data_IF_099677508082
#
_entry.id   IF_099677508082
#
_cell.length_a   1.000
_cell.length_b   1.000
_cell.length_c   1.000
_cell.angle_alpha   90.00
_cell.angle_beta   90.00
_cell.angle_gamma   90.00
#
_symmetry.space_group_name_H-M   'P 1'
#
loop_
_entity.id
_entity.type
_entity.pdbx_description
1 polymer ?
#
# COMPACT_ATOMS: atom_id res chain seq x y z
N UNK A 1 14.77 -22.26 -31.72
CA UNK A 1 13.29 -22.10 -31.66
C UNK A 1 12.83 -21.58 -30.04
N UNK A 2 12.82 -20.60 -29.59
CA UNK A 2 12.46 -20.18 -28.48
C UNK A 2 10.95 -20.91 -27.66
N UNK A 3 10.83 -21.74 -27.03
CA UNK A 3 9.30 -21.60 -26.36
C UNK A 3 8.36 -20.56 -25.63
N UNK A 4 7.61 -20.49 -26.72
CA UNK A 4 6.41 -19.09 -26.38
C UNK A 4 5.95 -20.01 -24.48
N UNK A 5 6.16 -19.51 -23.54
CA UNK A 5 5.56 -20.06 -22.17
C UNK A 5 4.16 -19.66 -22.64
N UNK A 6 3.05 -20.34 -22.90
CA UNK A 6 1.99 -20.67 -22.58
C UNK A 6 1.07 -19.46 -21.11
N UNK A 7 0.03 -19.01 -21.75
CA UNK A 7 -0.76 -18.29 -20.53
C UNK A 7 -1.14 -19.15 -19.18
N UNK A 8 -0.46 -19.04 -18.22
CA UNK A 8 -1.19 -19.80 -17.21
C UNK A 8 -2.09 -19.32 -16.82
N UNK A 9 -3.07 -20.48 -16.75
CA UNK A 9 -4.46 -20.38 -16.40
C UNK A 9 -5.10 -20.45 -15.16
N UNK A 10 -6.51 -19.76 -15.15
CA UNK A 10 -6.78 -18.85 -13.93
C UNK A 10 -7.09 -19.58 -12.24
N UNK A 11 -6.88 -20.87 -12.52
CA UNK A 11 -6.94 -21.65 -11.84
C UNK A 11 -5.88 -21.93 -10.41
N UNK A 12 -4.92 -21.43 -10.44
CA UNK A 12 -4.24 -21.69 -9.62
C UNK A 12 -4.26 -21.26 -8.30
N UNK A 13 -3.42 -21.52 -7.28
CA UNK A 13 -3.32 -21.03 -5.73
C UNK A 13 -3.26 -19.20 -5.70
N UNK A 14 -3.76 -18.74 -5.48
CA UNK A 14 -3.40 -17.30 -4.92
C UNK A 14 -2.38 -16.68 -3.92
N UNK A 15 -1.69 -16.07 -4.73
CA UNK A 15 -0.15 -16.10 -4.62
C UNK A 15 0.32 -14.49 -4.33
N UNK A 16 1.75 -14.36 -4.04
CA UNK A 16 1.81 -13.13 -3.30
C UNK A 16 1.79 -12.17 -4.63
N UNK A 17 2.07 -12.83 -5.81
CA UNK A 17 1.63 -11.87 -6.76
C UNK A 17 0.68 -11.35 -7.53
N UNK A 18 -0.45 -12.07 -6.96
CA UNK A 18 -1.76 -11.91 -7.20
C UNK A 18 -2.25 -10.31 -6.33
N UNK A 19 -1.51 -10.84 -4.82
CA UNK A 19 -1.51 -10.01 -3.83
C UNK A 19 -1.50 -8.61 -4.21
N UNK A 20 -0.52 -8.45 -4.66
CA UNK A 20 0.22 -7.02 -5.08
C UNK A 20 -0.85 -6.55 -6.25
N UNK A 21 -1.71 -7.35 -7.28
CA UNK A 21 -2.05 -6.68 -8.49
C UNK A 21 -3.72 -6.13 -7.73
N UNK A 22 -3.72 -6.55 -6.22
CA UNK A 22 -5.21 -6.13 -5.31
C UNK A 22 -4.60 -4.62 -5.26
N UNK A 23 -3.58 -4.32 -4.54
CA UNK A 23 -2.87 -3.46 -4.06
C UNK A 23 -3.24 -2.21 -5.73
N UNK A 24 -2.79 -2.95 -7.02
CA UNK A 24 -2.36 -1.74 -8.01
C UNK A 24 -3.74 -1.55 -8.33
N UNK A 25 -4.52 -2.72 -8.15
CA UNK A 25 -5.86 -2.36 -8.49
C UNK A 25 -6.74 -1.00 -7.75
N UNK A 26 -6.52 -0.96 -6.81
CA UNK A 26 -7.11 -0.20 -5.56
C UNK A 26 -6.49 1.46 -6.19
N UNK A 27 -5.26 1.32 -6.20
CA UNK A 27 -4.05 2.51 -6.61
C UNK A 27 -4.35 3.53 -8.21
N UNK A 28 -4.83 2.22 -9.38
CA UNK A 28 -5.21 2.56 -10.53
C UNK A 28 -6.82 3.60 -10.73
N UNK A 29 -7.27 3.87 -9.31
CA UNK A 29 -8.31 4.89 -8.91
C UNK A 29 -7.87 5.99 -9.10
N UNK A 30 -6.38 6.16 -8.74
CA UNK A 30 -6.10 7.45 -8.85
C UNK A 30 -4.78 7.60 -10.14
N UNK A 31 -3.69 6.45 -9.79
CA UNK A 31 -2.65 6.59 -10.78
C UNK A 31 -2.83 5.40 -12.46
N UNK A 32 -3.80 5.46 -12.69
CA UNK A 32 -3.86 4.53 -13.86
C UNK A 32 -2.35 4.07 -14.94
N UNK A 33 -2.36 5.27 -15.21
CA UNK A 33 -0.86 4.62 -16.08
C UNK A 33 0.37 4.95 -15.17
N UNK A 34 0.95 5.13 -14.30
CA UNK A 34 1.79 4.32 -13.17
C UNK A 34 1.15 3.06 -13.24
N UNK A 35 0.27 2.59 -12.63
CA UNK A 35 -0.23 1.36 -12.47
C UNK A 35 0.12 0.47 -13.86
N UNK A 36 -0.31 0.61 -14.64
CA UNK A 36 -0.24 0.24 -16.18
C UNK A 36 1.36 -0.29 -16.58
N UNK A 37 2.21 0.68 -16.16
CA UNK A 37 3.75 0.64 -16.38
C UNK A 37 3.92 -0.82 -15.08
N UNK A 38 3.87 -0.15 -13.73
CA UNK A 38 4.05 -1.45 -13.27
C UNK A 38 3.83 -2.91 -13.17
N UNK A 39 2.17 -2.93 -14.27
CA UNK A 39 2.07 -4.06 -14.43
C UNK A 39 2.61 -4.84 -15.52
N UNK A 40 3.05 -3.36 -16.36
CA UNK A 40 4.00 -4.59 -17.75
C UNK A 40 5.69 -4.78 -17.56
N UNK A 41 6.35 -4.14 -16.40
CA UNK A 41 7.23 -4.91 -15.93
C UNK A 41 6.98 -5.92 -14.67
N UNK A 42 5.80 -6.06 -14.43
CA UNK A 42 5.68 -7.64 -13.41
C UNK A 42 5.46 -8.41 -14.75
N UNK A 43 5.12 -8.17 -16.38
CA UNK A 43 4.56 -9.19 -17.03
C UNK A 43 3.03 -9.56 -17.09
N UNK A 44 2.10 -9.02 -16.34
CA UNK A 44 0.69 -9.77 -16.33
C UNK A 44 -0.10 -8.47 -16.43
N UNK A 45 -1.19 -9.34 -16.81
CA UNK A 45 -2.13 -8.77 -18.25
C UNK A 45 -3.15 -7.66 -16.95
N UNK A 46 -4.14 -6.71 -17.79
CA UNK A 46 -5.25 -6.08 -16.66
C UNK A 46 -6.07 -6.77 -16.81
N UNK A 47 -6.55 -7.60 -17.54
CA UNK A 47 -7.93 -8.96 -17.12
C UNK A 47 -7.40 -9.95 -15.91
N UNK A 48 -5.52 -10.29 -15.88
CA UNK A 48 -5.02 -11.10 -14.43
C UNK A 48 -5.52 -10.17 -13.44
N UNK A 49 -5.10 -8.87 -13.52
CA UNK A 49 -5.26 -8.09 -12.53
C UNK A 49 -6.79 -7.57 -12.07
N UNK A 50 -7.67 -7.99 -12.71
CA UNK A 50 -9.13 -7.80 -12.81
C UNK A 50 -9.74 -9.05 -12.12
N UNK A 51 -8.72 -10.06 -12.31
CA UNK A 51 -9.14 -11.45 -11.59
C UNK A 51 -8.56 -11.77 -10.38
N UNK A 52 -7.69 -11.35 -9.78
CA UNK A 52 -6.81 -11.37 -8.92
C UNK A 52 -7.51 -10.60 -8.11
N UNK A 53 -8.17 -9.66 -8.31
CA UNK A 53 -8.71 -8.82 -6.90
C UNK A 53 -10.29 -9.09 -7.08
N UNK A 54 -10.80 -9.47 -8.31
CA UNK A 54 -12.15 -10.41 -7.83
C UNK A 54 -12.19 -11.91 -7.32
N UNK A 55 -11.26 -12.13 -6.95
CA UNK A 55 -10.64 -13.64 -5.90
C UNK A 55 -10.77 -13.29 -5.01
N UNK A 56 -9.94 -12.28 -4.70
CA UNK A 56 -9.64 -11.81 -2.84
C UNK A 56 -10.77 -11.29 -2.54
N UNK A 57 -11.59 -10.17 -3.46
CA UNK A 57 -12.81 -9.71 -2.85
C UNK A 57 -14.36 -10.90 -2.38
N UNK A 58 -13.45 -11.74 -3.14
CA UNK A 58 -14.43 -12.82 -2.84
C UNK A 58 -14.09 -13.83 -1.27
N UNK A 59 -12.49 -13.86 -1.26
CA UNK A 59 -12.45 -14.27 0.15
C UNK A 59 -12.42 -13.72 1.02
N UNK A 60 -12.29 -12.23 0.99
CA UNK A 60 -12.84 -11.25 1.65
C UNK A 60 -14.33 -11.50 2.22
N UNK A 61 -15.53 -11.65 1.62
CA UNK A 61 -17.10 -11.66 1.84
C UNK A 61 -17.03 -12.86 2.25
N UNK A 62 -16.41 -14.06 2.11
CA UNK A 62 -16.87 -15.78 2.83
C UNK A 62 -17.33 -15.60 3.96
N UNK A 63 -18.29 -15.88 4.23
CA UNK A 63 -18.98 -16.24 6.03
C UNK A 63 -18.16 -17.52 6.85
N UNK A 64 -17.48 -17.87 5.65
CA UNK A 64 -16.13 -19.17 6.69
C UNK A 64 -14.87 -18.85 6.45
N UNK A 65 -14.56 -17.59 6.04
CA UNK A 65 -13.21 -16.75 5.90
C UNK A 65 -12.65 -16.83 6.88
N UNK A 66 -11.02 -16.89 7.04
CA UNK A 66 -9.77 -17.24 8.27
C UNK A 66 -10.69 -15.57 8.90
N UNK A 67 -9.57 -15.53 9.86
CA UNK A 67 -9.24 -14.08 10.49
C UNK A 67 -8.48 -13.09 9.25
N UNK A 68 -8.78 -11.86 9.55
CA UNK A 68 -7.93 -11.15 8.76
C UNK A 68 -6.64 -11.60 8.16
N UNK A 69 -6.28 -11.48 9.48
CA UNK A 69 -4.38 -11.75 9.82
C UNK A 69 -3.97 -13.17 9.60
N UNK A 70 -4.99 -14.41 9.67
CA UNK A 70 -4.59 -15.88 9.26
C UNK A 70 -4.60 -15.84 7.55
N UNK A 71 -5.61 -14.81 7.10
CA UNK A 71 -5.80 -14.60 5.47
C UNK A 71 -4.66 -14.14 4.84
N UNK A 72 -4.15 -12.99 5.60
CA UNK A 72 -2.74 -12.75 5.02
C UNK A 72 -1.66 -13.73 5.00
N UNK A 73 -1.30 -14.30 6.09
CA UNK A 73 -0.30 -15.25 6.15
C UNK A 73 -1.04 -16.84 5.02
N UNK A 74 -1.79 -16.86 4.91
CA UNK A 74 -1.83 -17.91 3.98
C UNK A 74 -1.97 -17.52 2.50
N UNK A 75 -1.41 -16.41 2.42
CA UNK A 75 -1.29 -15.84 0.58
C UNK A 75 -0.28 -15.62 0.76
N UNK A 76 0.62 -14.58 1.86
CA UNK A 76 1.97 -14.31 1.34
C UNK A 76 2.92 -14.82 2.48
N UNK A 77 2.50 -16.19 2.74
CA UNK A 77 3.40 -17.04 3.49
C UNK A 77 3.52 -16.72 5.09
N UNK A 78 4.89 -17.33 5.62
CA UNK A 78 5.00 -16.64 6.89
C UNK A 78 5.76 -15.06 6.58
N UNK A 79 5.19 -14.25 7.42
CA UNK A 79 6.00 -12.73 7.81
C UNK A 79 7.90 -12.69 7.97
N UNK A 80 8.14 -12.18 7.17
CA UNK A 80 10.05 -11.78 7.06
C UNK A 80 9.73 -11.33 8.79
N UNK A 81 8.92 -10.57 8.96
CA UNK A 81 9.27 -9.99 11.06
C UNK A 81 7.68 -9.68 11.37
N UNK A 82 7.79 -10.25 12.94
CA UNK A 82 6.54 -9.48 13.55
C UNK A 82 7.39 -8.88 14.66
N UNK A 83 6.65 -7.76 15.05
CA UNK A 83 7.17 -6.90 16.61
C UNK A 83 5.37 -6.69 16.93
N UNK A 84 5.73 -6.81 18.06
CA UNK A 84 5.04 -6.12 19.42
C UNK A 84 4.87 -4.78 19.10
N UNK A 85 3.48 -3.95 19.24
CA UNK A 85 3.17 -2.70 19.02
C UNK A 85 2.09 -2.27 19.90
N UNK A 86 2.23 -1.49 20.74
CA UNK A 86 0.85 -1.01 21.47
C UNK A 86 0.38 0.26 21.16
N UNK A 87 -1.05 0.17 21.23
CA UNK A 87 -1.62 1.09 20.10
C UNK A 87 -2.61 1.85 21.30
N UNK A 88 -2.58 2.56 22.08
CA UNK A 88 -2.93 2.82 23.21
C UNK A 88 -3.20 1.99 24.34
N UNK A 89 -4.20 1.24 24.98
CA UNK A 89 -3.94 -0.15 25.75
C UNK A 89 -4.03 -1.36 24.76
N UNK A 90 -4.34 -1.16 23.83
CA UNK A 90 -4.55 -2.51 22.89
C UNK A 90 -2.99 -3.30 22.35
N UNK A 91 -2.57 -4.01 23.00
CA UNK A 91 -1.43 -5.14 22.19
C UNK A 91 -2.27 -5.64 20.94
N UNK A 92 -0.68 -5.47 19.85
CA UNK A 92 -1.82 -5.71 18.44
C UNK A 92 0.16 -6.06 17.90
N UNK A 93 0.11 -7.16 17.22
CA UNK A 93 1.28 -7.66 16.18
C UNK A 93 1.05 -7.14 14.83
N UNK A 94 2.24 -6.01 14.97
CA UNK A 94 3.01 -5.75 13.78
C UNK A 94 3.38 -6.86 12.71
N UNK A 95 2.80 -7.30 11.61
CA UNK A 95 3.76 -8.20 10.77
C UNK A 95 3.58 -8.31 9.17
N UNK A 96 5.05 -8.33 9.16
CA UNK A 96 5.48 -7.77 7.82
C UNK A 96 5.95 -8.93 6.67
N UNK A 97 5.47 -8.24 5.37
CA UNK A 97 6.14 -9.30 4.45
C UNK A 97 6.66 -8.75 3.52
N UNK A 98 7.85 -8.97 2.41
CA UNK A 98 8.28 -8.57 1.12
C UNK A 98 7.33 -8.27 0.15
N UNK A 99 7.43 -7.38 -0.60
CA UNK A 99 6.65 -7.33 -1.89
C UNK A 99 7.41 -6.73 -2.96
N UNK A 100 7.60 -8.17 -3.62
CA UNK A 100 8.98 -7.53 -5.46
C UNK A 100 8.61 -6.15 -5.92
N UNK A 101 7.03 -5.86 -6.06
CA UNK A 101 7.68 -4.75 -6.94
C UNK A 101 7.86 -3.12 -6.50
N UNK A 102 7.51 -3.61 -5.06
CA UNK A 102 8.48 -2.20 -3.79
C UNK A 102 9.17 -3.27 -2.72
N UNK A 103 10.40 -3.05 -3.56
CA UNK A 103 11.97 -4.11 -2.57
C UNK A 103 11.99 -3.19 -1.20
N UNK A 104 12.19 -1.89 -1.52
CA UNK A 104 12.64 -1.00 -0.37
C UNK A 104 11.04 -1.01 0.99
N UNK A 105 10.12 -1.52 1.01
CA UNK A 105 8.49 -1.69 1.13
C UNK A 105 8.59 -2.92 1.71
N UNK A 106 7.81 -2.94 2.94
CA UNK A 106 6.73 -4.07 3.16
C UNK A 106 5.08 -3.50 3.33
N UNK A 107 4.34 -4.73 3.16
CA UNK A 107 3.45 -4.58 3.91
C UNK A 107 3.38 -4.86 5.39
N UNK A 108 2.72 -3.88 6.15
CA UNK A 108 2.47 -4.31 7.10
C UNK A 108 1.03 -4.10 7.72
N UNK A 109 0.97 -5.77 8.42
CA UNK A 109 -0.88 -5.66 9.02
C UNK A 109 -0.17 -5.39 10.32
N UNK A 110 -1.16 -4.59 11.01
CA UNK A 110 -1.33 -4.03 11.86
C UNK A 110 -2.40 -5.22 12.88
N UNK A 111 -2.22 -6.31 13.43
CA UNK A 111 -3.47 -7.43 14.12
C UNK A 111 -3.41 -7.25 15.19
N UNK A 112 -4.45 -7.11 15.67
CA UNK A 112 -5.05 -7.06 17.90
C UNK A 112 -5.01 -8.60 17.77
N UNK A 113 -5.58 -8.62 18.88
CA UNK A 113 -5.33 -9.64 19.66
C UNK A 113 -6.49 -11.31 19.72
N UNK A 114 -7.26 -10.69 18.81
CA UNK A 114 -8.29 -11.39 18.03
C UNK A 114 -7.75 -12.01 16.80
N UNK A 115 -7.13 -11.52 15.85
CA UNK A 115 -6.53 -11.26 14.41
C UNK A 115 -7.22 -10.40 13.88
N UNK A 116 -7.95 -9.71 14.26
CA UNK A 116 -8.73 -8.59 13.68
C UNK A 116 -7.63 -7.61 13.24
N UNK A 117 -7.54 -7.23 11.61
CA UNK A 117 -6.48 -6.09 11.05
C UNK A 117 -7.20 -4.80 11.84
N UNK A 118 -6.16 -4.33 12.30
CA UNK A 118 -6.47 -2.44 12.58
C UNK A 118 -6.01 -1.65 11.26
N UNK A 119 -5.13 -1.96 10.86
CA UNK A 119 -4.14 -1.33 9.77
C UNK A 119 -3.66 -2.13 8.99
N UNK A 120 -3.32 -2.07 7.75
CA UNK A 120 -2.89 -2.74 6.73
C UNK A 120 -1.74 -1.50 5.54
N UNK A 121 -1.05 -1.21 5.42
CA UNK A 121 -0.30 -0.52 4.63
C UNK A 121 1.03 -1.09 3.95
N UNK A 122 1.66 -0.45 3.72
CA UNK A 122 3.09 -0.34 2.73
C UNK A 122 3.96 0.80 3.93
N UNK A 123 5.10 -0.05 4.62
CA UNK A 123 6.07 0.52 5.29
C UNK A 123 7.03 0.61 4.43
N UNK A 124 8.25 1.83 5.04
CA UNK A 124 9.61 1.57 4.87
C UNK A 124 10.36 0.30 4.89
N UNK A 125 11.15 -0.80 4.39
CA UNK A 125 11.66 -1.68 5.14
C UNK A 125 12.42 -1.62 5.90
N UNK A 126 12.63 -2.20 7.39
CA UNK A 126 14.04 -1.93 8.50
C UNK A 126 15.49 -1.63 7.41
N UNK A 127 16.15 -0.77 7.77
CA UNK A 127 17.33 -0.58 6.56
C UNK A 127 17.04 0.04 5.28
N UNK A 128 16.10 0.28 4.94
CA UNK A 128 15.85 0.88 3.56
C UNK A 128 15.85 2.36 4.17
N UNK A 129 16.56 3.26 3.10
CA UNK A 129 16.99 4.62 3.27
C UNK A 129 15.63 5.22 3.41
N UNK A 130 14.67 6.56 3.94
CA UNK A 130 13.51 7.20 3.84
C UNK A 130 13.55 8.14 2.35
N UNK A 131 12.71 8.30 1.65
CA UNK A 131 13.13 9.42 0.81
C UNK A 131 13.52 10.96 1.41
N UNK A 132 13.74 11.58 1.14
CA UNK A 132 14.51 13.15 1.86
C UNK A 132 13.12 13.66 0.92
N UNK A 133 12.28 14.20 1.91
CA UNK A 133 10.84 15.13 1.49
C UNK A 133 11.36 16.48 2.01
N UNK A 134 11.70 17.48 1.34
CA UNK A 134 11.75 19.00 1.32
C UNK A 134 10.65 19.77 0.82
N UNK A 135 10.36 19.45 -0.23
CA UNK A 135 9.41 20.50 -1.20
C UNK A 135 8.37 19.86 -1.55
N UNK A 136 7.04 20.21 -1.89
CA UNK A 136 5.83 19.93 -2.66
C UNK A 136 6.48 18.62 -3.97
N UNK A 137 7.50 19.19 -4.92
CA UNK A 137 7.84 18.46 -6.13
C UNK A 137 8.83 17.05 -5.24
N UNK A 138 8.96 16.94 -4.52
CA UNK A 138 9.56 15.72 -3.71
C UNK A 138 7.94 14.36 -3.74
N UNK A 139 6.74 15.08 -3.49
CA UNK A 139 5.55 14.42 -3.00
C UNK A 139 5.22 14.10 -4.60
N UNK A 140 6.12 12.97 -5.14
CA UNK A 140 5.61 12.82 -6.24
C UNK A 140 4.79 11.23 -6.17
N UNK A 141 3.76 10.59 -7.40
CA UNK A 141 3.25 9.49 -6.58
C UNK A 141 4.11 8.20 -6.48
N UNK A 142 4.05 7.66 -5.16
CA UNK A 142 4.25 6.29 -4.53
C UNK A 142 5.77 6.57 -4.00
N UNK A 143 6.15 8.13 -4.12
CA UNK A 143 7.55 8.44 -3.55
C UNK A 143 7.88 8.14 -1.88
N UNK A 144 6.66 8.05 -1.19
CA UNK A 144 6.27 7.82 -0.25
C UNK A 144 5.72 7.72 1.08
N UNK A 145 5.72 6.80 1.99
CA UNK A 145 4.60 6.50 3.20
C UNK A 145 3.77 7.64 4.00
N UNK A 146 2.37 7.45 4.49
CA UNK A 146 2.23 8.30 5.44
C UNK A 146 3.03 8.62 6.13
N UNK A 147 3.65 7.54 6.66
CA UNK A 147 4.56 7.68 8.00
C UNK A 147 5.75 9.05 7.60
N UNK A 148 6.23 8.58 6.49
CA UNK A 148 7.42 9.58 5.91
C UNK A 148 6.91 10.84 5.82
N UNK A 149 6.20 11.07 5.24
CA UNK A 149 5.06 12.35 5.44
C UNK A 149 4.40 12.79 6.52
N UNK A 150 4.48 12.35 7.27
CA UNK A 150 4.02 13.03 8.74
C UNK A 150 5.02 13.74 9.38
N UNK A 151 6.16 12.89 9.48
CA UNK A 151 7.13 13.42 10.17
C UNK A 151 8.26 14.31 9.42
N UNK A 152 7.66 14.42 8.18
CA UNK A 152 8.71 15.71 6.93
C UNK A 152 8.25 16.73 7.72
N UNK A 153 6.95 16.92 7.11
CA UNK A 153 6.04 18.28 7.29
C UNK A 153 5.11 18.24 8.35
N UNK A 154 5.37 17.85 9.42
CA UNK A 154 4.93 18.38 10.60
C UNK A 154 4.77 19.69 10.87
N UNK A 155 3.71 20.18 11.55
CA UNK A 155 2.32 19.38 12.29
C UNK A 155 1.51 18.86 10.76
N UNK A 156 1.13 17.50 10.90
CA UNK A 156 0.16 16.71 9.95
C UNK A 156 -0.94 16.51 10.63
N UNK A 157 -2.08 16.46 9.78
CA UNK A 157 -3.38 16.19 10.30
C UNK A 157 -3.81 15.33 9.62
N UNK A 158 -4.62 14.38 10.05
CA UNK A 158 -5.18 13.13 9.67
C UNK A 158 -6.45 13.97 8.83
N UNK A 159 -6.88 13.32 7.85
CA UNK A 159 -7.93 14.02 6.93
C UNK A 159 -9.28 12.70 6.78
N UNK A 160 -9.98 12.23 7.01
CA UNK A 160 -10.66 11.09 6.53
C UNK A 160 -10.66 10.54 4.88
N UNK A 161 -10.60 9.56 5.05
CA UNK A 161 -10.19 8.77 3.87
C UNK A 161 -11.25 8.61 3.27
N UNK A 162 -11.53 8.59 2.08
CA UNK A 162 -12.64 8.75 1.15
C UNK A 162 -13.07 7.00 0.65
N UNK A 163 -12.74 5.88 1.40
CA UNK A 163 -12.72 4.50 1.48
C UNK A 163 -11.65 3.89 2.55
N UNK A 164 -11.95 2.45 2.75
CA UNK A 164 -11.31 1.77 3.84
C UNK A 164 -9.57 1.79 3.73
N UNK A 165 -8.97 1.49 2.74
CA UNK A 165 -7.69 1.88 2.48
C UNK A 165 -7.19 2.92 2.19
N UNK A 166 -8.20 3.87 1.89
CA UNK A 166 -7.34 5.29 1.45
C UNK A 166 -7.44 6.56 3.16
N UNK A 167 -6.26 7.51 3.03
CA UNK A 167 -5.92 7.86 4.10
C UNK A 167 -6.07 9.39 3.39
N UNK A 168 -5.85 10.13 4.52
CA UNK A 168 -5.83 11.62 4.06
C UNK A 168 -4.71 11.93 5.18
N UNK A 169 -4.27 13.21 4.65
CA UNK A 169 -3.20 14.14 5.30
C UNK A 169 -3.46 15.63 5.04
N UNK A 170 -3.21 16.42 5.70
CA UNK A 170 -3.39 17.83 5.46
C UNK A 170 -1.78 18.66 6.28
N UNK A 171 -1.12 18.85 5.64
CA UNK A 171 0.09 19.46 5.80
C UNK A 171 0.46 20.74 5.26
N UNK A 172 1.70 21.91 5.62
CA UNK A 172 2.13 22.35 4.82
C UNK A 172 3.35 22.36 4.29
N UNK A 173 3.78 22.16 3.48
CA UNK A 173 4.91 21.99 3.08
C UNK A 173 5.27 23.17 1.23
N UNK A 174 6.79 23.74 1.66
CA UNK A 174 7.49 24.63 0.26
C UNK A 174 7.12 24.01 -0.51
N UNK A 175 6.89 25.31 -1.62
CA UNK A 175 7.31 24.69 -2.98
C UNK A 175 9.40 24.92 -3.21
N UNK A 176 9.29 24.78 -4.81
CA UNK A 176 11.00 24.95 -4.88
C UNK A 176 11.49 26.52 -4.81
N UNK A 177 10.92 27.19 -4.42
CA UNK A 177 10.68 28.85 -4.36
C UNK A 177 10.59 29.12 -2.83
N UNK A 178 10.42 28.17 -2.02
CA UNK A 178 9.97 28.21 -0.52
C UNK A 178 8.68 29.00 -0.07
N UNK A 179 7.60 28.98 -0.95
CA UNK A 179 6.77 29.46 -0.67
C UNK A 179 6.13 28.58 -0.21
N UNK A 180 5.28 28.63 1.27
CA UNK A 180 4.46 27.50 1.79
C UNK A 180 3.20 27.05 1.57
N UNK A 181 2.74 25.97 1.51
CA UNK A 181 1.03 25.62 1.00
C UNK A 181 0.76 24.88 1.65
N UNK A 182 -0.78 25.06 1.74
CA UNK A 182 -1.73 24.00 2.31
C UNK A 182 -1.61 22.59 1.37
N UNK A 183 -1.35 21.60 1.98
CA UNK A 183 -1.69 20.64 1.11
C UNK A 183 -2.18 19.45 1.84
N UNK A 184 -3.29 18.83 1.07
CA UNK A 184 -3.71 17.39 1.26
C UNK A 184 -3.35 16.30 0.03
N UNK A 185 -2.82 15.60 0.78
CA UNK A 185 -2.28 14.62 0.39
C UNK A 185 -3.11 13.38 0.70
N UNK A 186 -3.20 12.27 -0.69
CA UNK A 186 -4.26 11.21 -0.11
C UNK A 186 -2.85 10.14 -0.63
N UNK A 187 -3.16 8.85 -0.04
CA UNK A 187 -2.76 7.50 0.61
C UNK A 187 -3.73 6.68 -0.05
N UNK A 188 -2.84 5.61 -0.88
CA UNK A 188 -3.94 4.45 -0.65
C UNK A 188 -2.71 3.17 0.03
N UNK A 189 -3.49 2.40 0.35
CA UNK A 189 -2.31 1.18 1.40
C UNK A 189 -1.32 1.66 1.74
N UNK A 190 -1.21 3.41 2.52
CA UNK A 190 -0.28 3.75 2.81
C UNK A 190 0.76 4.52 2.28
N UNK A 191 0.55 4.14 0.70
CA UNK A 191 1.59 5.15 -0.08
C UNK A 191 0.94 6.11 -0.66
N UNK A 192 1.90 7.08 -1.29
CA UNK A 192 1.08 8.60 -1.46
C UNK A 192 0.69 8.23 -2.99
N UNK A 193 -0.55 8.80 -3.54
CA UNK A 193 -1.39 8.96 -4.63
C UNK A 193 -1.27 10.48 -5.19
N UNK A 194 -1.57 10.90 -4.72
CA UNK A 194 -1.95 12.26 -4.94
C UNK A 194 -1.66 13.49 -3.86
N UNK A 195 -1.20 14.51 -4.31
CA UNK A 195 -1.20 15.99 -3.49
C UNK A 195 -2.17 17.04 -4.30
N UNK A 196 -3.12 17.97 -3.31
CA UNK A 196 -3.61 19.23 -4.04
C UNK A 196 -3.24 20.21 -3.04
N UNK A 197 -3.08 20.90 -3.44
CA UNK A 197 -2.52 22.73 -3.03
C UNK A 197 -3.89 23.13 -2.84
N UNK A 198 -4.67 23.85 -1.35
CA UNK A 198 -5.31 25.08 -1.25
C UNK A 198 -5.99 25.60 -2.43
N UNK A 199 -4.61 26.15 -3.59
CA UNK A 199 -4.86 27.42 -4.16
C UNK A 199 -4.66 26.72 -5.53
N UNK A 200 -5.28 26.06 -5.84
CA UNK A 200 -5.25 24.83 -7.19
C UNK A 200 -6.72 23.99 -7.11
#
# INVERSE_FOLDING_TARGET
>A
MPGSSAPSSPSGPFTPLDFQLVLLRRMADHQPDLVADARRELGVSLAAMREANKRWQAMVRSPRSRSAAARYRSVLGPPESTAARRVGDLDCEARRWPLPLWPDLRFEVLAGPNGQVWNEWLVRAPGAEPPVLRTLDDLTPWSCTVDEATRAFAPARPLEGSAPTRWGLAFTAPDAGGVRHEVAAEFTWGLLQRTRTADA
#
